data_IF_648052402452
#
_entry.id   IF_648052402452
#
_cell.length_a   1.000
_cell.length_b   1.000
_cell.length_c   1.000
_cell.angle_alpha   90.00
_cell.angle_beta   90.00
_cell.angle_gamma   90.00
#
_symmetry.space_group_name_H-M   'P 1'
#
loop_
_entity.id
_entity.type
_entity.pdbx_description
1 polymer ?
#
# COMPACT_ATOMS: atom_id res chain seq x y z
N UNK A 1 -16.79 -27.86 -3.74
CA UNK A 1 -15.58 -27.51 -4.21
C UNK A 1 -14.90 -25.86 -3.07
N UNK A 2 -13.87 -26.85 -2.40
CA UNK A 2 -13.26 -25.46 -1.49
C UNK A 2 -12.37 -24.80 -2.11
N UNK A 3 -12.95 -23.43 -2.50
CA UNK A 3 -11.47 -22.49 -2.95
C UNK A 3 -10.47 -22.02 -1.80
N UNK A 4 -9.26 -22.51 -2.27
CA UNK A 4 -8.46 -22.19 -1.41
C UNK A 4 -7.72 -20.77 -1.78
N UNK A 5 -7.35 -19.84 -0.65
CA UNK A 5 -6.37 -18.92 -1.08
C UNK A 5 -4.92 -19.04 -0.61
N UNK A 6 -4.43 -18.46 -1.42
CA UNK A 6 -2.68 -18.84 -1.51
C UNK A 6 -2.44 -17.58 -1.46
N UNK A 7 -1.80 -16.61 -0.24
CA UNK A 7 -1.07 -15.28 -0.41
C UNK A 7 0.31 -15.47 -1.23
N UNK A 8 0.60 -14.53 -2.81
CA UNK A 8 1.80 -14.79 -3.38
C UNK A 8 2.48 -13.07 -3.20
N UNK A 9 2.01 -12.14 -3.00
CA UNK A 9 2.81 -11.12 -2.62
C UNK A 9 1.94 -9.87 -1.80
N UNK A 10 2.61 -9.18 -1.29
CA UNK A 10 1.87 -8.16 -0.58
C UNK A 10 2.88 -6.87 -0.72
N UNK A 11 2.26 -5.59 -1.18
CA UNK A 11 3.05 -4.41 -0.66
C UNK A 11 2.24 -3.38 -0.28
N UNK A 12 3.05 -2.48 0.48
CA UNK A 12 2.68 -1.45 1.01
C UNK A 12 2.54 0.12 -0.03
N UNK A 13 1.88 0.79 -0.49
CA UNK A 13 1.89 1.76 -1.14
C UNK A 13 1.36 3.49 -0.41
N UNK A 14 2.01 3.92 -0.50
CA UNK A 14 1.93 5.45 0.32
C UNK A 14 1.63 6.64 -0.79
N UNK A 15 0.19 6.95 -0.63
CA UNK A 15 -0.30 7.56 -1.81
C UNK A 15 0.25 9.36 -1.56
N UNK A 16 0.85 9.81 -2.07
CA UNK A 16 1.37 11.52 -1.20
C UNK A 16 0.90 12.44 -2.21
N UNK A 17 1.12 13.78 -1.82
CA UNK A 17 0.40 14.93 -2.39
C UNK A 17 1.37 15.39 -3.32
N UNK A 18 1.76 15.52 -4.45
CA UNK A 18 2.58 16.42 -5.34
C UNK A 18 2.04 17.53 -5.70
N UNK A 19 1.18 17.73 -5.28
CA UNK A 19 0.57 19.69 -5.63
C UNK A 19 -0.18 19.89 -6.91
N UNK A 20 -0.65 20.60 -7.23
CA UNK A 20 -1.89 20.78 -8.19
C UNK A 20 -0.60 20.86 -9.70
N UNK A 21 -1.38 20.13 -10.78
CA UNK A 21 -0.94 20.41 -12.17
C UNK A 21 -1.47 21.44 -12.61
N UNK A 22 -0.88 22.01 -13.68
CA UNK A 22 -1.37 23.58 -14.62
C UNK A 22 -2.72 23.22 -14.92
N UNK A 23 -3.59 22.66 -15.33
CA UNK A 23 -4.66 22.24 -15.27
C UNK A 23 -5.88 21.67 -14.38
N UNK A 24 -5.63 22.24 -12.88
CA UNK A 24 -6.36 22.56 -11.88
C UNK A 24 -6.33 20.89 -10.95
N UNK A 25 -5.78 18.99 -11.67
CA UNK A 25 -5.71 18.00 -11.16
C UNK A 25 -4.58 18.17 -10.44
N UNK A 26 -5.18 17.80 -8.99
CA UNK A 26 -4.04 16.99 -7.93
C UNK A 26 -3.23 16.28 -8.34
N UNK A 27 -1.91 16.04 -8.31
CA UNK A 27 -1.30 15.24 -8.71
C UNK A 27 -0.53 14.23 -7.54
N UNK A 28 -0.56 13.14 -7.61
CA UNK A 28 -0.48 11.88 -6.78
C UNK A 28 1.07 11.94 -7.48
N UNK A 29 2.04 11.10 -6.02
CA UNK A 29 3.05 10.61 -6.07
C UNK A 29 3.11 8.97 -5.10
N UNK A 30 3.00 7.94 -5.92
CA UNK A 30 2.94 6.76 -5.51
C UNK A 30 4.55 6.42 -4.89
N UNK A 31 4.74 6.04 -3.84
CA UNK A 31 5.41 5.09 -3.06
C UNK A 31 5.02 3.52 -2.87
N UNK A 32 5.37 2.70 -3.24
CA UNK A 32 5.23 1.13 -3.34
C UNK A 32 6.85 0.91 -2.02
N UNK A 33 6.36 -0.05 -1.94
CA UNK A 33 7.48 -0.79 -0.73
C UNK A 33 6.91 -2.26 -0.77
N UNK A 34 8.00 -2.97 -1.99
CA UNK A 34 7.29 -4.22 -1.80
C UNK A 34 7.97 -5.41 -0.59
N UNK A 35 7.36 -6.83 -1.24
CA UNK A 35 7.99 -7.71 -0.58
C UNK A 35 7.72 -7.27 1.56
N UNK A 36 6.31 -6.92 1.93
CA UNK A 36 6.10 -6.99 2.90
C UNK A 36 5.62 -8.56 3.20
N UNK A 37 5.34 -9.10 4.45
CA UNK A 37 5.22 -10.60 4.75
C UNK A 37 3.45 -10.37 4.86
N UNK A 38 2.98 -11.30 3.85
CA UNK A 38 1.48 -11.30 4.10
C UNK A 38 0.52 -11.83 5.07
N UNK A 39 1.66 -12.55 6.08
CA UNK A 39 1.05 -12.46 7.31
C UNK A 39 1.10 -11.24 8.25
N UNK A 40 1.45 -10.20 7.25
CA UNK A 40 1.88 -8.82 8.73
C UNK A 40 0.05 -8.42 9.10
N UNK A 41 0.14 -8.18 10.16
CA UNK A 41 -1.44 -7.76 10.66
C UNK A 41 -1.29 -6.52 10.01
N UNK A 42 -2.92 -5.52 9.86
CA UNK A 42 -2.51 -4.32 9.04
C UNK A 42 -2.74 -3.42 9.89
N UNK A 43 -2.60 -3.47 10.92
CA UNK A 43 -2.36 -2.41 12.16
C UNK A 43 -0.37 -2.47 12.15
N UNK A 44 0.26 -3.16 11.92
CA UNK A 44 1.58 -3.58 12.06
C UNK A 44 2.22 -2.47 11.06
N UNK A 45 1.57 -3.08 9.42
CA UNK A 45 1.74 -2.10 8.68
C UNK A 45 2.04 -0.78 8.45
N UNK A 46 0.23 -0.45 9.10
CA UNK A 46 -0.17 0.80 9.17
C UNK A 46 0.38 1.94 10.26
N UNK A 47 1.09 1.24 11.05
CA UNK A 47 2.14 1.95 12.21
C UNK A 47 3.87 2.15 11.58
N UNK A 48 4.20 1.19 10.54
CA UNK A 48 5.20 1.18 9.68
C UNK A 48 4.74 2.26 8.59
N UNK A 49 4.02 2.42 8.28
CA UNK A 49 3.72 3.31 7.13
C UNK A 49 3.71 4.67 7.66
N UNK A 50 3.13 5.12 8.55
CA UNK A 50 3.11 6.75 9.84
C UNK A 50 4.53 6.74 10.27
N UNK A 51 5.23 5.67 10.49
CA UNK A 51 6.99 6.45 11.10
C UNK A 51 7.23 6.62 9.56
N UNK A 52 7.33 5.96 8.70
CA UNK A 52 7.73 6.36 6.96
C UNK A 52 7.29 7.83 6.87
N UNK A 53 6.01 8.40 6.62
CA UNK A 53 5.11 9.58 6.89
C UNK A 53 6.06 10.56 7.69
N UNK A 54 6.07 10.43 8.99
CA UNK A 54 7.01 10.96 9.66
C UNK A 54 8.52 11.74 9.70
N UNK A 55 9.01 10.81 8.33
CA UNK A 55 10.08 10.95 8.34
C UNK A 55 10.11 12.12 6.65
N UNK A 56 8.97 11.95 6.01
CA UNK A 56 9.22 13.05 4.71
C UNK A 56 8.17 13.87 4.73
N UNK A 57 8.70 15.00 4.22
CA UNK A 57 7.83 16.41 4.16
C UNK A 57 6.71 16.54 3.22
N UNK A 58 6.32 15.27 2.68
CA UNK A 58 5.20 15.08 1.76
C UNK A 58 3.79 14.98 2.33
N UNK A 59 2.91 15.29 2.28
CA UNK A 59 0.91 14.90 2.98
C UNK A 59 0.70 13.42 2.54
N UNK A 60 0.76 12.73 3.21
CA UNK A 60 -0.12 11.68 2.37
C UNK A 60 -1.73 11.51 2.35
N UNK A 61 -2.00 11.40 1.29
CA UNK A 61 -3.17 11.29 0.89
C UNK A 61 -3.86 10.30 1.19
N UNK A 62 -3.35 8.71 0.89
CA UNK A 62 -3.83 7.55 1.47
C UNK A 62 -2.85 6.68 1.97
N UNK A 63 -2.90 5.46 2.49
CA UNK A 63 -2.21 4.38 2.85
C UNK A 63 -3.27 3.20 2.18
N UNK A 64 -2.04 2.40 1.59
CA UNK A 64 -2.78 1.07 0.74
C UNK A 64 -2.05 0.06 1.05
N UNK A 65 -2.38 -0.67 1.77
CA UNK A 65 -1.77 -2.28 1.14
C UNK A 65 -2.81 -2.92 -0.07
N UNK A 66 -2.01 -3.49 -0.61
CA UNK A 66 -2.14 -4.39 -1.66
C UNK A 66 -1.58 -5.82 -1.78
N UNK A 67 -2.64 -6.49 -1.14
CA UNK A 67 -2.07 -7.91 -1.54
C UNK A 67 -2.58 -8.70 -2.49
N UNK A 68 -1.61 -9.90 -3.56
CA UNK A 68 -1.58 -10.54 -4.47
C UNK A 68 -2.43 -11.97 -3.81
N UNK A 69 -3.64 -12.48 -4.15
CA UNK A 69 -3.38 -13.99 -3.55
C UNK A 69 -3.89 -14.72 -4.92
N UNK A 70 -3.18 -15.98 -4.44
CA UNK A 70 -3.65 -16.88 -6.10
C UNK A 70 -4.95 -18.00 -5.02
N UNK A 71 -6.32 -18.09 -6.29
CA UNK A 71 -7.07 -18.85 -5.88
C UNK A 71 -6.96 -20.34 -6.32
N UNK A 72 -6.87 -21.42 -5.70
CA UNK A 72 -7.51 -22.58 -6.70
C UNK A 72 -8.33 -23.61 -6.08
N UNK A 73 -8.81 -24.26 -6.61
CA UNK A 73 -9.83 -25.21 -6.88
C UNK A 73 -9.74 -26.61 -6.48
N UNK A 74 -10.63 -27.15 -5.54
CA UNK A 74 -10.03 -28.44 -5.69
C UNK A 74 -10.68 -29.67 -5.36
#
# INVERSE_FOLDING_TARGET
>A
MAVTTTPVNSELVLVLDNGIGSSGQQLIRNRAYGDVKPEALDDNVYQVAQVILDLQDRTALAIHRQDTVELTNA
#
